data_IF_127149924983
#
_entry.id   IF_127149924983
#
_cell.length_a   1.000
_cell.length_b   1.000
_cell.length_c   1.000
_cell.angle_alpha   90.00
_cell.angle_beta   90.00
_cell.angle_gamma   90.00
#
_symmetry.space_group_name_H-M   'P 1'
#
loop_
_entity.id
_entity.type
_entity.pdbx_description
1 polymer ?
#
# COMPACT_ATOMS: atom_id res chain seq x y z
N UNK A 1 11.03 4.79 -34.67
CA UNK A 1 10.07 5.25 -35.36
C UNK A 1 9.12 4.12 -36.17
N UNK A 2 8.02 3.93 -35.70
CA UNK A 2 6.74 3.72 -35.39
C UNK A 2 5.79 4.10 -36.81
N UNK A 3 4.74 4.07 -37.05
CA UNK A 3 3.59 4.00 -35.82
C UNK A 3 2.55 2.55 -36.92
N UNK A 4 1.30 2.06 -36.23
CA UNK A 4 0.23 1.49 -36.39
C UNK A 4 -0.11 1.24 -37.95
N UNK A 5 -0.88 0.38 -37.73
CA UNK A 5 -2.23 0.65 -37.58
C UNK A 5 -3.06 -0.98 -38.09
N UNK A 6 -4.39 -0.98 -37.04
CA UNK A 6 -5.77 -1.52 -37.47
C UNK A 6 -6.23 -3.06 -38.00
N UNK A 7 -6.90 -3.81 -36.93
CA UNK A 7 -7.65 -4.87 -37.60
C UNK A 7 -8.18 -4.83 -38.95
N UNK A 8 -8.00 -6.15 -39.50
CA UNK A 8 -9.40 -6.65 -40.08
C UNK A 8 -9.82 -7.83 -40.27
N UNK A 9 -11.03 -7.93 -40.14
CA UNK A 9 -11.41 -9.55 -39.69
C UNK A 9 -11.82 -10.22 -40.94
N UNK A 10 -12.03 -11.81 -40.55
CA UNK A 10 -12.91 -12.70 -41.32
C UNK A 10 -11.77 -13.59 -42.07
N UNK A 11 -11.70 -14.40 -41.96
CA UNK A 11 -11.86 -15.84 -42.96
C UNK A 11 -12.22 -16.97 -42.09
N UNK A 12 -13.43 -17.70 -42.78
CA UNK A 12 -13.88 -18.18 -41.44
C UNK A 12 -14.14 -19.80 -42.69
N UNK A 13 -13.28 -20.67 -42.06
CA UNK A 13 -13.41 -22.24 -42.28
C UNK A 13 -13.70 -22.98 -41.36
N UNK A 14 -14.45 -23.93 -41.42
CA UNK A 14 -15.40 -24.62 -40.40
C UNK A 14 -14.82 -26.52 -40.64
N UNK A 15 -15.47 -26.90 -40.13
CA UNK A 15 -15.04 -28.28 -39.86
C UNK A 15 -13.77 -29.20 -39.47
N UNK A 16 -13.21 -29.69 -39.07
CA UNK A 16 -13.21 -31.24 -38.36
C UNK A 16 -13.19 -31.24 -37.08
N UNK A 17 -14.44 -31.85 -36.64
CA UNK A 17 -14.81 -32.62 -35.36
C UNK A 17 -14.20 -33.59 -35.37
N UNK A 18 -14.13 -34.58 -34.06
CA UNK A 18 -13.45 -35.76 -33.55
C UNK A 18 -12.43 -35.82 -32.67
N UNK A 19 -11.64 -34.80 -32.40
CA UNK A 19 -10.18 -34.72 -31.39
C UNK A 19 -9.76 -33.48 -30.20
N UNK A 20 -11.51 -32.92 -30.27
CA UNK A 20 -11.15 -31.81 -28.97
C UNK A 20 -11.53 -32.27 -27.74
N UNK A 21 -12.23 -32.99 -27.53
CA UNK A 21 -12.77 -33.62 -26.30
C UNK A 21 -11.83 -34.32 -25.40
N UNK A 22 -10.89 -34.95 -25.73
CA UNK A 22 -9.66 -35.69 -24.73
C UNK A 22 -8.54 -34.70 -24.27
N UNK A 23 -9.07 -33.65 -25.40
CA UNK A 23 -7.77 -32.31 -25.17
C UNK A 23 -8.26 -31.29 -23.95
N UNK A 24 -9.66 -31.19 -23.92
CA UNK A 24 -10.40 -30.24 -23.24
C UNK A 24 -10.67 -31.07 -21.47
N UNK A 25 -10.91 -31.98 -21.63
CA UNK A 25 -10.63 -32.52 -20.28
C UNK A 25 -9.41 -33.06 -19.43
N UNK A 26 -7.92 -32.91 -20.65
CA UNK A 26 -6.67 -32.51 -19.96
C UNK A 26 -6.26 -31.46 -19.06
N UNK A 27 -6.84 -30.54 -20.21
CA UNK A 27 -6.65 -28.67 -19.99
C UNK A 27 -7.83 -28.47 -18.06
N UNK A 28 -8.55 -29.30 -17.81
CA UNK A 28 -9.19 -29.68 -17.39
C UNK A 28 -9.04 -29.62 -15.69
N UNK A 29 -8.16 -31.12 -16.13
CA UNK A 29 -7.28 -31.66 -14.87
C UNK A 29 -6.24 -30.83 -14.43
N UNK A 30 -5.18 -30.32 -15.14
CA UNK A 30 -4.15 -29.21 -15.39
C UNK A 30 -4.34 -28.38 -14.55
N UNK A 31 -5.83 -27.65 -14.66
CA UNK A 31 -6.43 -26.49 -14.31
C UNK A 31 -6.51 -26.64 -12.57
N UNK A 32 -7.38 -27.84 -12.16
CA UNK A 32 -7.62 -28.27 -11.24
C UNK A 32 -6.18 -28.59 -9.96
N UNK A 33 -5.24 -29.03 -10.46
CA UNK A 33 -3.86 -29.52 -10.33
C UNK A 33 -3.32 -27.90 -9.74
N UNK A 34 -3.77 -27.26 -10.47
CA UNK A 34 -2.63 -25.75 -10.57
C UNK A 34 -3.53 -24.91 -9.41
N UNK A 35 -5.00 -25.15 -9.15
CA UNK A 35 -5.51 -24.91 -8.09
C UNK A 35 -5.08 -25.13 -6.52
N UNK A 36 -5.71 -26.92 -7.03
CA UNK A 36 -4.74 -27.57 -5.65
C UNK A 36 -3.26 -27.16 -4.79
N UNK A 37 -2.66 -27.00 -5.61
CA UNK A 37 -1.50 -26.57 -5.39
C UNK A 37 -0.94 -25.24 -4.77
N UNK A 38 -2.06 -24.56 -5.66
CA UNK A 38 -1.97 -23.02 -5.13
C UNK A 38 -2.34 -22.73 -3.81
N UNK A 39 -3.73 -23.67 -3.41
CA UNK A 39 -4.00 -23.87 -2.51
C UNK A 39 -3.53 -23.98 -1.06
N UNK A 40 -2.61 -25.12 -1.13
CA UNK A 40 -1.36 -25.86 -0.22
C UNK A 40 -0.75 -24.90 -0.06
N UNK A 41 0.21 -24.34 -1.12
CA UNK A 41 1.52 -23.18 -1.19
C UNK A 41 0.53 -21.81 -0.09
N UNK A 42 -0.66 -21.80 0.00
CA UNK A 42 -1.12 -20.42 0.62
C UNK A 42 -2.02 -21.02 2.03
N UNK A 43 -2.29 -22.67 2.43
CA UNK A 43 -2.38 -23.00 3.66
C UNK A 43 -0.58 -23.43 4.26
N UNK A 44 0.25 -23.21 3.55
CA UNK A 44 1.99 -23.49 4.18
C UNK A 44 2.39 -22.11 4.54
N UNK A 45 2.05 -20.95 3.81
CA UNK A 45 2.41 -19.97 4.25
C UNK A 45 1.22 -18.92 5.32
N UNK A 46 0.24 -19.17 5.18
CA UNK A 46 -0.63 -18.76 6.18
C UNK A 46 -1.23 -19.20 7.54
N UNK A 47 -0.42 -20.86 7.75
CA UNK A 47 -1.12 -21.31 8.76
C UNK A 47 0.08 -20.81 9.82
N UNK A 48 -0.22 -19.77 10.75
CA UNK A 48 0.23 -19.65 11.43
C UNK A 48 0.31 -20.61 12.81
N UNK A 49 1.31 -21.82 12.62
CA UNK A 49 1.99 -22.26 14.39
C UNK A 49 2.17 -21.04 15.69
N UNK A 50 1.12 -20.52 16.13
CA UNK A 50 1.43 -19.44 17.02
C UNK A 50 1.73 -20.44 18.08
N UNK A 51 2.83 -20.51 17.85
CA UNK A 51 3.62 -20.83 19.56
C UNK A 51 3.06 -19.93 20.37
N UNK A 52 2.52 -19.75 21.88
CA UNK A 52 2.48 -18.64 21.96
C UNK A 52 3.96 -18.58 23.19
N UNK A 53 4.50 -17.46 23.57
CA UNK A 53 5.83 -17.20 23.86
C UNK A 53 5.51 -18.17 25.49
N UNK A 54 6.20 -18.78 25.97
CA UNK A 54 6.32 -19.59 27.29
C UNK A 54 6.82 -18.60 28.12
N UNK A 55 5.91 -17.44 28.85
CA UNK A 55 6.13 -16.93 29.58
C UNK A 55 7.03 -17.77 31.31
N UNK A 56 7.81 -17.08 31.36
CA UNK A 56 8.68 -17.81 32.77
C UNK A 56 7.66 -17.77 33.83
N UNK A 57 7.21 -18.97 34.06
CA UNK A 57 6.30 -18.99 35.46
C UNK A 57 6.97 -19.24 36.58
N UNK A 58 6.59 -18.59 37.81
CA UNK A 58 7.25 -18.07 38.92
C UNK A 58 8.30 -17.21 39.24
N UNK A 59 7.62 -16.41 40.00
CA UNK A 59 7.77 -15.31 40.75
C UNK A 59 7.77 -16.03 42.21
N UNK A 60 8.73 -16.04 43.09
CA UNK A 60 8.60 -16.61 44.31
C UNK A 60 7.93 -15.31 45.62
N UNK A 61 7.04 -16.00 46.38
CA UNK A 61 6.33 -15.23 47.14
C UNK A 61 4.94 -14.64 46.64
N UNK A 62 4.56 -13.45 47.20
CA UNK A 62 3.35 -12.69 46.90
C UNK A 62 3.20 -12.03 45.92
N UNK A 63 1.60 -12.53 44.78
CA UNK A 63 1.31 -12.01 44.05
C UNK A 63 1.98 -10.36 43.65
N UNK A 64 2.44 -9.68 42.40
CA UNK A 64 2.59 -8.30 42.51
C UNK A 64 1.32 -8.11 41.61
N UNK A 65 1.13 -6.48 41.40
CA UNK A 65 0.22 -6.28 40.78
C UNK A 65 1.57 -5.65 39.47
N UNK A 66 0.38 -5.52 38.02
CA UNK A 66 0.65 -5.54 36.93
C UNK A 66 1.02 -3.92 36.51
N UNK A 67 2.12 -3.53 36.02
CA UNK A 67 2.07 -2.34 35.33
C UNK A 67 0.70 -1.65 34.66
N UNK A 68 -0.22 -2.89 34.26
CA UNK A 68 -1.74 -2.34 34.05
C UNK A 68 -2.52 -2.11 34.55
N UNK A 69 -2.25 -3.00 35.63
CA UNK A 69 -3.71 -2.53 37.10
C UNK A 69 -2.88 -1.45 37.90
N UNK A 70 -1.70 -1.21 38.19
CA UNK A 70 -0.82 -0.02 38.86
C UNK A 70 -1.11 1.04 38.15
N UNK A 71 -1.12 1.04 36.85
CA UNK A 71 -1.29 3.06 36.01
C UNK A 71 -2.51 3.09 35.92
N UNK A 72 -3.83 1.92 34.99
CA UNK A 72 -4.95 1.98 34.90
C UNK A 72 -5.28 2.94 33.61
N UNK A 73 -3.78 3.36 32.87
CA UNK A 73 -4.00 4.16 31.51
C UNK A 73 -5.26 3.40 30.07
N UNK A 74 -5.60 2.29 30.40
CA UNK A 74 -6.58 2.14 29.12
C UNK A 74 -5.89 1.90 28.01
N UNK A 75 -6.87 2.22 26.61
CA UNK A 75 -6.61 2.35 25.55
C UNK A 75 -6.45 4.17 24.93
N UNK A 76 -5.16 4.52 25.92
CA UNK A 76 -4.63 5.46 25.64
C UNK A 76 -3.78 5.73 24.74
N UNK A 77 -3.27 6.77 23.59
CA UNK A 77 -2.45 7.37 22.65
C UNK A 77 -0.79 7.58 23.47
N UNK A 78 0.30 7.66 22.84
CA UNK A 78 1.69 7.88 23.34
C UNK A 78 1.65 9.23 22.76
N UNK A 79 2.33 10.39 23.97
CA UNK A 79 2.15 11.92 23.74
C UNK A 79 3.64 12.12 23.87
N UNK A 80 4.38 12.74 23.22
CA UNK A 80 5.56 13.54 23.04
C UNK A 80 5.22 14.69 22.60
N UNK A 81 5.70 16.13 23.85
CA UNK A 81 5.43 17.41 23.33
C UNK A 81 6.34 17.46 22.55
N UNK A 82 8.12 17.17 22.73
CA UNK A 82 9.15 17.83 21.67
C UNK A 82 8.68 17.44 20.21
N UNK A 83 8.20 16.43 19.76
CA UNK A 83 7.44 15.56 18.07
C UNK A 83 6.76 16.74 18.16
N UNK A 84 5.66 16.96 18.84
CA UNK A 84 4.32 17.79 18.79
C UNK A 84 5.12 19.14 18.34
N UNK A 85 5.27 19.49 18.63
CA UNK A 85 6.12 21.27 18.59
C UNK A 85 7.17 21.25 17.05
N UNK A 86 8.31 20.14 17.43
CA UNK A 86 8.95 20.17 16.48
C UNK A 86 8.19 20.26 14.44
N UNK A 87 7.29 19.22 14.62
CA UNK A 87 6.22 19.52 13.50
C UNK A 87 5.41 20.08 13.56
N UNK A 88 4.88 20.67 14.39
CA UNK A 88 4.13 22.30 14.28
C UNK A 88 4.78 23.18 13.29
N UNK A 89 6.41 23.47 14.02
CA UNK A 89 7.57 24.67 13.44
C UNK A 89 7.40 23.88 12.13
N UNK A 90 7.64 22.76 11.60
CA UNK A 90 7.87 22.65 10.36
C UNK A 90 7.11 22.53 9.40
N UNK A 91 5.28 22.42 9.45
CA UNK A 91 4.21 22.57 9.10
C UNK A 91 3.97 24.19 8.65
N UNK A 92 4.84 24.97 9.90
CA UNK A 92 4.28 26.44 9.70
C UNK A 92 5.22 27.25 8.12
N UNK A 93 6.60 26.69 8.43
CA UNK A 93 7.55 26.97 7.75
C UNK A 93 6.84 26.91 6.35
N UNK A 94 6.64 25.11 5.85
CA UNK A 94 6.06 25.29 4.92
C UNK A 94 5.08 25.70 4.34
N UNK A 95 4.47 26.18 5.03
CA UNK A 95 3.33 27.18 4.34
C UNK A 95 3.37 28.57 4.88
N UNK A 96 4.50 28.51 5.37
CA UNK A 96 4.74 30.28 5.23
C UNK A 96 6.22 30.31 4.02
N UNK A 97 6.75 29.55 3.41
CA UNK A 97 7.23 29.43 2.38
C UNK A 97 6.43 29.65 1.14
N UNK A 98 6.27 30.77 0.44
CA UNK A 98 5.44 31.18 -0.92
C UNK A 98 7.18 30.61 -1.55
N UNK A 99 6.60 30.41 -2.98
CA UNK A 99 8.23 30.43 -4.31
C UNK A 99 9.21 31.82 -4.03
N UNK A 100 10.40 31.88 -2.97
CA UNK A 100 11.07 32.74 -3.23
C UNK A 100 12.15 32.06 -3.74
N UNK A 101 13.24 33.41 -5.07
CA UNK A 101 13.36 32.62 -5.82
C UNK A 101 14.84 31.99 -5.42
N UNK A 102 15.51 30.92 -5.50
CA UNK A 102 16.69 30.65 -5.43
C UNK A 102 17.64 30.52 -6.42
N UNK A 103 18.58 31.54 -6.47
CA UNK A 103 19.23 31.67 -7.26
C UNK A 103 19.03 32.29 -8.39
N UNK A 104 19.83 32.79 -9.72
CA UNK A 104 19.56 32.99 -10.95
C UNK A 104 18.26 33.33 -11.18
N UNK A 105 18.02 34.41 -12.35
CA UNK A 105 16.48 34.07 -12.71
C UNK A 105 16.27 32.93 -13.64
N UNK A 106 15.79 31.78 -13.11
CA UNK A 106 15.11 30.86 -13.72
C UNK A 106 14.52 30.97 -14.59
N UNK A 107 12.85 32.21 -15.08
CA UNK A 107 11.82 32.12 -15.09
C UNK A 107 10.59 31.44 -14.25
N UNK A 108 9.26 31.77 -14.40
CA UNK A 108 8.14 30.92 -13.74
C UNK A 108 8.09 29.49 -13.74
N UNK A 109 8.19 28.82 -12.67
CA UNK A 109 8.29 27.80 -12.64
C UNK A 109 6.87 26.72 -12.93
N UNK A 110 5.91 27.55 -12.30
CA UNK A 110 4.64 27.15 -12.00
C UNK A 110 3.39 27.76 -13.48
N UNK A 111 4.20 28.61 -14.07
CA UNK A 111 3.43 29.29 -15.22
C UNK A 111 2.95 30.55 -15.05
N UNK A 112 2.71 31.45 -15.76
CA UNK A 112 1.99 32.69 -15.70
C UNK A 112 0.53 32.87 -16.17
N UNK A 113 -0.19 33.40 -15.24
CA UNK A 113 -2.05 33.61 -15.30
C UNK A 113 -2.26 35.11 -15.72
N UNK A 114 -2.53 35.34 -16.60
CA UNK A 114 -2.08 36.76 -17.54
C UNK A 114 -4.00 37.12 -17.18
N UNK A 115 -4.94 36.34 -16.24
CA UNK A 115 -5.94 36.83 -16.20
C UNK A 115 -6.35 37.21 -14.26
N UNK A 116 -5.02 37.29 -13.45
CA UNK A 116 -5.14 37.91 -12.50
C UNK A 116 -4.47 38.73 -12.09
N UNK A 117 -4.82 39.87 -11.53
CA UNK A 117 -3.85 40.91 -10.87
C UNK A 117 -4.14 40.60 -9.21
N UNK A 118 -3.01 40.86 -8.22
CA UNK A 118 -2.51 40.85 -7.14
C UNK A 118 -2.57 41.82 -6.31
N UNK A 119 -2.50 42.77 -7.27
CA UNK A 119 -1.77 44.72 -6.63
C UNK A 119 -3.11 44.84 -5.56
N UNK A 120 -2.92 45.77 -4.80
CA UNK A 120 -3.32 46.07 -4.21
C UNK A 120 -4.06 47.71 -4.75
N UNK A 121 -5.25 48.28 -4.79
CA UNK A 121 -6.08 49.38 -5.35
C UNK A 121 -6.11 50.50 -4.27
N UNK A 122 -5.99 51.70 -4.40
CA UNK A 122 -6.12 52.86 -3.36
C UNK A 122 -7.20 53.00 -3.17
#
# INVERSE_FOLDING_TARGET
>A
MSEDELAIESDKNDDMDEDAESSEDDLYEQVKQKRAAKLAAKAEIYTRTSSPPSLPETVDGKRHITYQIEKNRGLTRPKNPRKKYRTKHDKAQKRRLGQGPSGPYGGESSGINARISRSIRL
#
